data_IF_002271546558
#
_entry.id   IF_002271546558
#
_cell.length_a   1.000
_cell.length_b   1.000
_cell.length_c   1.000
_cell.angle_alpha   90.00
_cell.angle_beta   90.00
_cell.angle_gamma   90.00
#
_symmetry.space_group_name_H-M   'P 1'
#
loop_
_entity.id
_entity.type
_entity.pdbx_description
1 polymer ?
#
# COMPACT_ATOMS: atom_id res chain seq x y z
N UNK A 1 -23.24 -9.35 -28.76
CA UNK A 1 -23.20 -8.02 -28.31
C UNK A 1 -24.68 -7.37 -27.49
N UNK A 2 -23.91 -7.45 -26.35
CA UNK A 2 -25.03 -7.01 -24.88
C UNK A 2 -24.53 -5.50 -24.77
N UNK A 3 -25.34 -4.52 -25.15
CA UNK A 3 -25.43 -3.66 -24.58
C UNK A 3 -26.23 -3.47 -23.07
N UNK A 4 -25.06 -3.49 -22.40
CA UNK A 4 -25.04 -3.07 -20.84
C UNK A 4 -25.43 -1.77 -20.77
N UNK A 5 -26.34 -1.49 -20.48
CA UNK A 5 -26.78 -0.35 -19.83
C UNK A 5 -25.97 0.18 -18.54
N UNK A 6 -24.72 0.82 -18.81
CA UNK A 6 -24.12 1.92 -17.67
C UNK A 6 -24.84 2.29 -16.50
N UNK A 7 -25.54 1.38 -15.53
CA UNK A 7 -25.91 2.42 -14.35
C UNK A 7 -24.88 3.60 -13.90
N UNK A 8 -25.61 4.68 -13.75
CA UNK A 8 -24.96 5.79 -13.10
C UNK A 8 -24.32 5.20 -11.87
N UNK A 9 -23.47 4.88 -11.35
CA UNK A 9 -22.59 4.75 -10.31
C UNK A 9 -22.75 5.77 -9.01
N UNK A 10 -23.93 5.52 -8.18
CA UNK A 10 -23.66 7.01 -7.35
C UNK A 10 -22.40 5.89 -6.54
N UNK A 11 -21.04 7.55 -6.42
CA UNK A 11 -20.13 6.83 -5.82
C UNK A 11 -20.95 7.81 -4.32
N UNK A 12 -20.81 7.30 -3.01
CA UNK A 12 -20.55 8.00 -1.66
C UNK A 12 -19.37 9.06 -1.93
N UNK A 13 -19.32 10.54 -1.64
CA UNK A 13 -18.19 11.00 -1.27
C UNK A 13 -17.02 11.11 -1.02
N UNK A 14 -17.27 10.25 -0.12
CA UNK A 14 -15.92 9.69 1.24
C UNK A 14 -15.29 8.17 0.39
N UNK A 15 -15.58 7.75 -0.64
CA UNK A 15 -14.85 6.76 -1.55
C UNK A 15 -14.36 7.27 -2.60
N UNK A 16 -13.11 6.97 -3.19
CA UNK A 16 -12.51 6.53 -4.63
C UNK A 16 -13.21 4.95 -5.34
N UNK A 17 -13.94 5.12 -6.15
CA UNK A 17 -14.21 3.50 -6.56
C UNK A 17 -13.12 2.92 -7.37
N UNK A 18 -13.52 1.39 -7.84
CA UNK A 18 -12.71 0.99 -8.18
C UNK A 18 -12.82 1.38 -9.63
N UNK A 19 -11.14 1.11 -10.03
CA UNK A 19 -10.91 1.54 -11.31
C UNK A 19 -10.97 2.85 -11.52
N UNK A 20 -11.50 3.84 -10.77
CA UNK A 20 -11.92 5.13 -11.48
C UNK A 20 -11.07 5.54 -12.43
N UNK A 21 -9.50 5.88 -12.20
CA UNK A 21 -8.79 6.61 -12.68
C UNK A 21 -7.76 5.34 -13.29
N UNK A 22 -7.61 4.29 -12.79
CA UNK A 22 -6.37 3.25 -13.88
C UNK A 22 -6.17 3.73 -15.20
N UNK A 23 -4.55 3.20 -15.31
CA UNK A 23 -4.23 4.03 -16.68
C UNK A 23 -4.55 5.21 -17.35
N UNK A 24 -4.75 6.21 -16.58
CA UNK A 24 -5.23 7.47 -17.08
C UNK A 24 -3.63 8.14 -16.84
N UNK A 25 -3.07 7.73 -18.04
CA UNK A 25 -1.66 8.62 -18.18
C UNK A 25 -1.62 9.93 -18.47
N UNK A 26 -2.79 10.56 -18.36
CA UNK A 26 -2.55 12.46 -18.69
C UNK A 26 -2.43 12.49 -17.14
N UNK A 27 -3.05 12.30 -16.25
CA UNK A 27 -2.70 12.65 -14.75
C UNK A 27 -1.23 12.47 -14.37
N UNK A 28 -0.95 14.00 -14.11
CA UNK A 28 0.67 14.22 -13.68
C UNK A 28 1.10 14.60 -12.16
N UNK A 29 -0.68 15.03 -11.32
CA UNK A 29 -0.25 15.18 -9.98
C UNK A 29 -2.05 14.80 -9.44
N UNK A 30 -1.76 14.17 -8.10
CA UNK A 30 -3.33 13.78 -7.57
C UNK A 30 -2.90 14.68 -6.29
N UNK A 31 -4.22 15.57 -5.93
CA UNK A 31 -4.85 15.85 -5.10
C UNK A 31 -5.83 14.96 -4.16
N UNK A 32 -5.82 14.66 -2.82
CA UNK A 32 -6.85 13.51 -2.80
C UNK A 32 -7.40 14.30 -1.49
N UNK A 33 -9.38 14.94 -1.64
CA UNK A 33 -10.09 15.51 -0.38
C UNK A 33 -10.10 14.51 1.04
N UNK A 34 -9.91 15.80 1.75
CA UNK A 34 -9.64 15.47 2.82
C UNK A 34 -11.27 14.59 3.53
N UNK A 35 -11.85 14.58 2.92
CA UNK A 35 -13.16 14.01 3.41
C UNK A 35 -13.26 12.41 2.83
N UNK A 36 -12.17 11.68 2.34
CA UNK A 36 -12.06 10.92 1.73
C UNK A 36 -11.65 9.65 3.20
N UNK A 37 -12.09 8.17 2.70
CA UNK A 37 -12.66 6.93 4.02
C UNK A 37 -11.86 6.27 3.45
N UNK A 38 -11.94 5.82 1.61
CA UNK A 38 -12.04 4.64 1.39
C UNK A 38 -11.39 4.67 -0.07
N UNK A 39 -10.17 4.45 -0.33
CA UNK A 39 -9.81 4.10 -1.54
C UNK A 39 -9.83 2.31 -2.18
N UNK A 40 -10.44 2.73 -3.15
CA UNK A 40 -10.58 1.27 -3.51
C UNK A 40 -9.91 0.60 -4.52
N UNK A 41 -10.36 -0.90 -4.65
CA UNK A 41 -8.81 -1.35 -5.77
C UNK A 41 -8.68 -1.13 -6.72
N UNK A 42 -7.54 -0.72 -7.54
CA UNK A 42 -7.22 0.02 -8.82
C UNK A 42 -7.58 0.74 -9.07
N UNK A 43 -7.53 1.81 -7.87
CA UNK A 43 -8.68 3.01 -8.30
C UNK A 43 -7.47 4.51 -9.26
N UNK A 44 -6.44 3.94 -9.29
CA UNK A 44 -4.68 4.81 -9.92
C UNK A 44 -4.33 3.66 -10.49
N UNK A 45 -4.39 2.47 -10.59
CA UNK A 45 -3.57 1.48 -11.07
C UNK A 45 -2.63 1.84 -12.48
N UNK A 46 -1.27 1.82 -12.55
CA UNK A 46 -0.80 2.22 -13.87
C UNK A 46 -0.54 3.73 -14.19
N UNK A 47 -1.10 4.57 -13.26
CA UNK A 47 -0.80 6.09 -13.87
C UNK A 47 0.18 6.55 -13.82
N UNK A 48 1.05 6.04 -15.23
CA UNK A 48 2.46 6.36 -14.90
C UNK A 48 3.16 7.97 -15.41
N UNK A 49 2.27 8.56 -15.31
CA UNK A 49 2.65 10.10 -15.16
C UNK A 49 2.37 10.96 -13.52
N UNK A 50 1.60 9.70 -12.90
CA UNK A 50 1.54 10.70 -11.73
C UNK A 50 2.94 10.42 -10.82
N UNK A 51 2.88 11.96 -10.83
CA UNK A 51 4.54 11.80 -9.94
C UNK A 51 5.13 12.32 -8.55
N UNK A 52 5.85 12.99 -8.04
CA UNK A 52 6.11 13.53 -6.91
C UNK A 52 5.71 12.71 -5.55
N UNK A 53 5.42 13.56 -4.34
CA UNK A 53 5.10 12.45 -3.52
C UNK A 53 3.45 12.19 -3.22
N UNK A 54 3.29 11.38 -2.69
CA UNK A 54 1.49 10.97 -2.54
C UNK A 54 1.37 11.03 -1.11
N UNK A 55 0.45 12.02 -0.74
CA UNK A 55 -0.21 12.08 1.00
C UNK A 55 -1.69 11.72 0.31
N UNK A 56 -1.83 10.28 1.38
CA UNK A 56 -3.06 9.98 1.91
C UNK A 56 -3.54 10.85 2.87
N UNK A 57 -4.78 11.76 3.01
CA UNK A 57 -5.52 12.60 4.20
C UNK A 57 -5.71 11.55 5.30
N UNK A 58 -5.66 12.28 6.37
CA UNK A 58 -6.54 11.85 7.77
C UNK A 58 -7.94 11.28 7.48
N UNK A 59 -8.59 10.45 7.99
CA UNK A 59 -9.49 9.65 7.82
C UNK A 59 -9.86 8.67 7.00
N UNK A 60 -8.71 8.81 6.13
CA UNK A 60 -8.90 7.39 5.14
C UNK A 60 -8.23 6.16 6.00
N UNK A 61 -9.18 4.88 6.10
CA UNK A 61 -9.15 3.94 6.64
C UNK A 61 -8.81 2.69 6.21
N UNK A 62 -9.00 2.62 5.00
CA UNK A 62 -8.38 1.66 3.74
C UNK A 62 -8.11 2.21 2.74
N UNK A 63 -6.80 1.47 2.17
CA UNK A 63 -6.31 1.79 0.73
C UNK A 63 -6.08 0.54 0.68
N UNK A 64 -7.14 -0.09 -0.79
CA UNK A 64 -6.98 -1.06 -1.35
C UNK A 64 -5.84 -2.13 -1.97
N UNK A 65 -6.47 -3.12 -2.73
CA UNK A 65 -5.35 -3.89 -3.67
C UNK A 65 -4.92 -2.63 -4.93
N UNK A 66 -4.01 -2.95 -5.43
CA UNK A 66 -3.39 -2.19 -6.48
C UNK A 66 -3.51 -0.74 -6.71
N UNK A 67 -4.43 -0.14 -5.39
CA UNK A 67 -4.79 1.28 -5.69
C UNK A 67 -4.18 2.14 -6.46
N UNK A 68 -2.68 2.10 -5.92
CA UNK A 68 -1.50 3.17 -6.41
C UNK A 68 -0.44 1.78 -7.75
N UNK A 69 -0.58 0.90 -7.42
CA UNK A 69 0.43 -0.10 -7.93
C UNK A 69 0.79 0.27 -9.47
N UNK A 70 1.92 0.17 -9.36
CA UNK A 70 2.75 0.44 -11.04
C UNK A 70 2.25 1.96 -11.18
N UNK A 71 1.99 2.86 -9.99
CA UNK A 71 2.50 4.62 -10.61
C UNK A 71 3.77 4.88 -10.49
N UNK A 72 4.22 5.86 -11.03
CA UNK A 72 5.43 6.92 -11.03
C UNK A 72 5.54 8.13 -10.03
N UNK A 73 4.55 7.83 -9.01
CA UNK A 73 5.66 8.45 -7.11
C UNK A 73 6.89 8.01 -7.20
N UNK A 74 7.69 9.12 -6.79
CA UNK A 74 9.18 9.31 -6.85
C UNK A 74 9.28 10.52 -5.49
N UNK A 75 8.35 11.01 -4.81
CA UNK A 75 8.53 11.55 -4.06
C UNK A 75 8.41 10.61 -2.46
N UNK A 76 8.05 11.60 -1.59
CA UNK A 76 7.43 10.63 -0.39
C UNK A 76 6.34 10.17 -0.26
N UNK A 77 6.01 8.90 0.48
CA UNK A 77 4.93 8.72 1.21
C UNK A 77 4.20 9.32 2.37
N UNK A 78 3.43 9.76 2.42
CA UNK A 78 2.45 10.09 3.85
C UNK A 78 1.51 9.30 3.83
N UNK A 79 1.34 8.35 4.78
CA UNK A 79 0.21 7.65 5.35
C UNK A 79 -0.81 7.98 6.74
N UNK A 80 -1.82 8.09 7.02
CA UNK A 80 -3.12 8.79 7.71
C UNK A 80 -2.87 7.93 9.12
N UNK A 81 -2.87 8.65 10.00
CA UNK A 81 -2.55 7.87 11.76
C UNK A 81 -4.21 7.30 11.54
N UNK A 82 -5.38 7.33 10.58
CA UNK A 82 -6.34 6.69 10.88
C UNK A 82 -6.26 5.25 10.21
N UNK A 83 -4.98 5.27 9.84
CA UNK A 83 -5.57 3.87 8.52
C UNK A 83 -5.48 2.89 9.28
N UNK A 84 -5.85 1.89 8.92
CA UNK A 84 -6.13 0.32 9.50
C UNK A 84 -5.42 -0.51 8.13
N UNK A 85 -6.16 -0.09 7.28
CA UNK A 85 -5.60 -1.74 6.15
C UNK A 85 -5.43 -0.96 4.73
N UNK A 86 -4.16 -1.83 4.52
CA UNK A 86 -3.37 -1.57 2.74
C UNK A 86 -3.60 -3.26 2.63
N UNK A 87 -4.48 -2.95 1.42
CA UNK A 87 -4.83 -4.38 0.53
C UNK A 87 -6.02 -4.55 1.00
N UNK A 88 -6.76 -5.74 0.43
CA UNK A 88 -7.41 -6.15 0.94
C UNK A 88 -7.48 -8.35 1.07
N UNK A 89 -8.08 -8.84 1.46
CA UNK A 89 -7.50 -10.20 2.06
C UNK A 89 -7.71 -11.38 0.97
N UNK A 90 -8.35 -10.44 -0.24
CA UNK A 90 -7.84 -11.79 -0.96
C UNK A 90 -6.96 -11.94 -1.78
N UNK A 91 -5.74 -13.35 -2.29
CA UNK A 91 -4.79 -13.53 -3.08
C UNK A 91 -5.75 -13.82 -4.31
N UNK A 92 -4.79 -11.94 -4.95
CA UNK A 92 -4.79 -12.37 -6.72
C UNK A 92 -3.55 -12.74 -7.00
N UNK A 93 -3.46 -13.85 -8.08
CA UNK A 93 -2.18 -14.08 -8.79
C UNK A 93 -2.12 -12.67 -10.04
N UNK A 94 -3.05 -12.38 -10.11
CA UNK A 94 -2.89 -11.14 -11.37
C UNK A 94 -2.76 -9.72 -11.00
N UNK A 95 -3.15 -9.27 -9.46
CA UNK A 95 -3.27 -8.06 -9.28
C UNK A 95 -1.87 -7.20 -8.81
N UNK A 96 -1.53 -6.59 -8.82
CA UNK A 96 -0.71 -5.16 -8.10
C UNK A 96 -1.05 -5.00 -6.47
N UNK A 97 0.27 -5.48 -6.05
CA UNK A 97 -0.41 -4.81 -4.06
C UNK A 97 -0.48 -3.34 -4.13
N UNK A 98 -0.72 -2.74 -3.29
CA UNK A 98 -1.43 -1.35 -3.16
C UNK A 98 -0.45 -0.46 -3.72
N UNK A 99 0.84 0.15 -3.54
CA UNK A 99 1.68 0.37 -3.65
C UNK A 99 3.11 -0.15 -4.77
N UNK A 100 2.66 -1.74 -5.13
CA UNK A 100 3.68 -1.77 -5.90
C UNK A 100 4.69 -1.56 -7.15
N UNK A 101 6.09 -1.14 -6.87
CA UNK A 101 7.00 -0.63 -7.91
C UNK A 101 7.15 0.76 -7.86
N UNK A 102 6.18 1.65 -6.74
CA UNK A 102 6.07 2.93 -6.94
C UNK A 102 7.38 3.52 -6.84
N UNK A 103 8.28 4.36 -6.84
CA UNK A 103 9.38 4.62 -6.62
C UNK A 103 9.71 5.91 -5.63
N UNK A 104 8.44 5.90 -4.73
CA UNK A 104 8.86 6.54 -3.69
C UNK A 104 10.60 6.60 -2.32
N UNK A 105 10.70 7.49 -2.32
CA UNK A 105 11.95 7.91 -1.17
C UNK A 105 11.75 8.41 -0.50
N UNK A 106 12.55 8.42 0.74
CA UNK A 106 12.22 8.52 2.15
C UNK A 106 12.13 7.45 3.09
N UNK A 107 11.75 7.82 4.37
CA UNK A 107 11.18 6.68 5.47
C UNK A 107 10.38 6.62 5.41
N UNK A 108 10.15 4.88 5.40
CA UNK A 108 8.39 4.64 5.24
C UNK A 108 8.28 4.50 6.71
N UNK A 109 7.22 5.34 7.15
CA UNK A 109 6.52 5.21 8.75
C UNK A 109 5.06 4.65 8.20
N UNK A 110 4.84 3.36 9.13
CA UNK A 110 4.15 2.92 9.70
C UNK A 110 3.02 2.94 11.01
N UNK A 111 1.73 3.61 10.01
CA UNK A 111 0.61 4.38 11.47
C UNK A 111 0.32 3.44 12.35
N UNK A 112 0.17 3.63 14.18
CA UNK A 112 0.15 2.64 15.25
C UNK A 112 -1.20 2.12 14.89
N UNK A 113 -2.25 2.72 14.22
CA UNK A 113 -3.41 2.41 13.84
C UNK A 113 -3.50 1.18 12.79
N UNK A 114 -2.35 0.69 11.88
CA UNK A 114 -2.74 -0.35 11.36
C UNK A 114 -2.28 -1.74 11.73
N UNK A 115 -3.44 -2.57 11.16
CA UNK A 115 -3.88 -3.52 11.43
C UNK A 115 -3.54 -4.78 10.63
N UNK A 116 -3.45 -4.55 8.85
CA UNK A 116 -3.77 -5.32 8.12
C UNK A 116 -2.33 -4.61 7.08
N UNK A 117 -1.39 -5.51 6.74
CA UNK A 117 -1.07 -5.33 5.28
C UNK A 117 -0.89 -6.52 4.31
N UNK A 118 -1.40 -6.12 3.37
CA UNK A 118 -1.98 -7.26 2.09
C UNK A 118 -0.92 -7.47 1.10
N UNK A 119 -1.22 -7.97 0.37
CA UNK A 119 0.14 -9.12 -0.70
C UNK A 119 0.50 -7.47 -1.41
N UNK A 120 1.55 -8.21 -1.61
CA UNK A 120 2.81 -7.03 -2.60
C UNK A 120 2.44 -5.61 -2.03
N UNK A 121 1.88 -5.36 -1.01
CA UNK A 121 1.85 -3.85 -0.77
C UNK A 121 2.46 -2.78 -1.11
N UNK A 122 3.96 -3.20 -0.76
CA UNK A 122 5.20 -2.42 -0.96
C UNK A 122 6.14 -3.28 -1.96
N UNK A 123 5.80 -4.40 -2.61
CA UNK A 123 6.77 -4.88 -3.47
C UNK A 123 7.05 -4.30 -4.23
N UNK A 124 8.69 -4.23 -4.68
CA UNK A 124 9.81 -3.07 -5.83
C UNK A 124 9.84 -1.76 -5.37
N UNK A 125 9.21 -1.58 -3.81
CA UNK A 125 9.34 0.32 -3.44
C UNK A 125 10.82 0.55 -3.18
N UNK A 126 11.71 -0.10 -3.93
CA UNK A 126 13.28 0.36 -3.52
C UNK A 126 13.88 1.29 -2.96
N UNK A 127 13.47 2.46 -2.77
CA UNK A 127 13.95 3.72 -2.60
C UNK A 127 13.13 4.06 -1.46
N UNK A 128 12.28 3.55 -1.05
CA UNK A 128 11.95 3.58 0.25
C UNK A 128 13.25 2.83 1.15
N UNK A 129 14.15 3.70 2.60
CA UNK A 129 14.51 3.44 3.32
C UNK A 129 14.72 3.03 5.24
N UNK A 130 15.70 2.94 5.31
CA UNK A 130 15.80 2.98 6.90
C UNK A 130 15.31 2.10 7.58
N UNK A 131 14.79 1.76 8.99
CA UNK A 131 14.54 0.51 10.12
C UNK A 131 13.26 0.45 9.60
N UNK A 132 12.63 -0.42 9.49
CA UNK A 132 11.03 -0.75 9.35
C UNK A 132 10.52 -0.72 10.52
N UNK A 133 9.52 -0.10 11.08
CA UNK A 133 9.00 -0.22 12.36
C UNK A 133 7.62 -0.78 12.20
N UNK A 134 7.30 -2.02 12.63
CA UNK A 134 5.99 -2.93 12.22
C UNK A 134 4.95 -2.31 13.42
N UNK A 135 3.46 -1.98 13.40
CA UNK A 135 3.26 -1.37 14.28
C UNK A 135 2.79 -2.53 15.25
N UNK A 136 2.13 -2.07 16.79
CA UNK A 136 1.62 -3.39 17.75
C UNK A 136 0.50 -3.47 17.39
N UNK A 137 -0.40 -3.13 16.92
CA UNK A 137 -1.65 -3.08 16.15
C UNK A 137 -1.70 -4.15 15.08
N UNK A 138 -0.98 -4.86 14.66
CA UNK A 138 -0.45 -4.88 13.50
C UNK A 138 -0.84 -6.67 13.48
N UNK A 139 -1.60 -7.59 12.72
CA UNK A 139 -1.95 -8.82 12.82
C UNK A 139 -2.04 -9.63 11.61
N UNK A 140 -1.63 -9.03 10.57
CA UNK A 140 -1.34 -9.97 9.42
C UNK A 140 -0.50 -9.09 8.38
N UNK A 141 0.42 -9.83 8.12
CA UNK A 141 1.57 -9.28 6.54
C UNK A 141 1.43 -10.50 6.02
N UNK A 142 0.74 -10.39 4.89
CA UNK A 142 0.63 -10.97 3.78
C UNK A 142 1.90 -11.34 2.80
N UNK A 143 1.83 -12.00 1.76
CA UNK A 143 2.37 -12.66 1.27
C UNK A 143 3.14 -11.68 0.15
N UNK A 144 4.86 -11.52 0.10
CA UNK A 144 5.50 -10.45 -0.64
C UNK A 144 4.52 -9.19 0.12
N UNK A 145 4.52 -8.88 1.42
CA UNK A 145 4.14 -7.19 1.36
C UNK A 145 4.96 -6.05 1.03
N UNK A 146 6.90 -6.50 1.30
CA UNK A 146 7.93 -6.12 1.33
C UNK A 146 9.27 -6.51 0.17
N UNK A 147 8.46 -7.57 -0.45
CA UNK A 147 9.71 -7.76 -1.11
C UNK A 147 10.35 -6.95 -2.16
N UNK A 148 11.75 -7.43 -2.07
CA UNK A 148 12.43 -6.19 -3.60
C UNK A 148 12.64 -4.76 -2.08
N UNK A 149 12.05 -4.12 -1.22
CA UNK A 149 12.39 -3.06 -0.37
C UNK A 149 13.68 -3.43 -0.16
N UNK A 150 14.80 -3.12 -1.01
CA UNK A 150 16.33 -2.98 -0.98
C UNK A 150 16.99 -2.02 0.06
N UNK A 151 16.19 -1.23 -0.01
CA UNK A 151 17.30 0.00 1.01
C UNK A 151 16.29 -0.32 2.64
N UNK A 152 15.01 -0.69 2.73
CA UNK A 152 15.21 -1.39 4.16
C UNK A 152 16.00 -1.69 5.12
N UNK A 153 16.94 -1.51 5.90
CA UNK A 153 18.12 -2.19 6.93
C UNK A 153 17.39 -1.98 8.12
N UNK A 154 18.69 -2.62 8.35
CA UNK A 154 18.22 -2.64 10.22
C UNK A 154 17.59 -3.88 10.85
N UNK A 155 17.30 -3.84 12.34
CA UNK A 155 16.69 -4.82 12.66
C UNK A 155 15.39 -4.96 12.35
N UNK A 156 14.51 -6.19 12.36
CA UNK A 156 13.15 -6.44 12.37
C UNK A 156 12.54 -7.17 13.51
N UNK A 157 11.37 -6.40 14.30
CA UNK A 157 10.62 -6.75 15.34
C UNK A 157 9.01 -7.25 14.79
N UNK A 158 9.02 -8.36 14.83
CA UNK A 158 7.65 -9.09 14.57
C UNK A 158 6.83 -9.13 15.43
N UNK A 159 5.50 -7.76 15.72
CA UNK A 159 4.75 -7.67 17.00
C UNK A 159 4.33 -9.32 17.05
N UNK A 160 3.34 -9.20 18.13
CA UNK A 160 2.56 -10.23 18.95
C UNK A 160 1.59 -10.92 18.30
N UNK A 161 1.02 -10.04 17.41
CA UNK A 161 -0.40 -9.94 16.95
C UNK A 161 0.04 -10.83 15.45
N UNK A 162 0.73 -10.29 14.95
CA UNK A 162 1.17 -11.44 13.74
C UNK A 162 1.55 -13.05 14.14
N UNK A 163 0.78 -13.48 13.64
CA UNK A 163 1.01 -15.04 13.92
C UNK A 163 1.50 -15.77 12.63
N UNK A 164 1.39 -15.14 11.74
CA UNK A 164 2.23 -16.29 10.31
C UNK A 164 2.89 -15.09 9.44
N UNK A 165 4.22 -15.01 9.46
CA UNK A 165 4.92 -14.65 8.48
C UNK A 165 4.82 -15.17 7.23
N UNK A 166 4.08 -14.82 5.73
CA UNK A 166 3.54 -15.05 4.73
C UNK A 166 5.03 -15.29 3.81
N UNK A 167 4.88 -16.46 2.85
CA UNK A 167 6.08 -16.60 2.04
C UNK A 167 6.88 -15.06 1.45
N UNK A 168 7.80 -14.90 1.06
CA UNK A 168 8.39 -14.30 0.46
C UNK A 168 8.32 -13.03 0.98
N UNK A 169 7.28 -12.56 1.65
CA UNK A 169 7.01 -11.38 3.03
C UNK A 169 8.15 -9.87 2.80
N UNK A 170 9.67 -10.75 3.20
CA UNK A 170 10.44 -9.31 3.21
C UNK A 170 11.50 -10.01 2.03
N UNK A 171 11.66 -10.85 1.08
CA UNK A 171 12.74 -11.61 0.04
C UNK A 171 13.16 -10.21 -0.44
N UNK A 172 14.12 -10.25 -0.38
CA UNK A 172 15.07 -9.26 -1.24
C UNK A 172 15.01 -7.76 -0.96
N UNK A 173 14.54 -8.09 0.57
CA UNK A 173 14.58 -7.14 1.00
C UNK A 173 16.19 -6.30 2.22
N UNK A 174 16.79 -5.40 2.01
CA UNK A 174 17.84 -5.16 2.66
C UNK A 174 17.88 -5.07 4.20
N UNK A 175 17.29 -6.09 4.92
CA UNK A 175 17.30 -5.92 6.23
C UNK A 175 18.74 -6.33 6.76
N UNK A 176 19.75 -6.55 7.38
CA UNK A 176 21.35 -6.92 7.90
C UNK A 176 21.29 -6.72 9.78
N UNK A 177 20.15 -6.60 10.56
CA UNK A 177 20.40 -6.74 11.68
C UNK A 177 19.36 -8.00 12.34
N UNK A 178 18.97 -8.09 13.50
CA UNK A 178 18.74 -8.92 13.74
C UNK A 178 16.76 -9.16 13.96
N UNK A 179 16.21 -10.40 13.45
CA UNK A 179 15.07 -10.69 13.54
C UNK A 179 14.90 -11.45 15.05
N UNK A 180 13.84 -10.23 15.33
CA UNK A 180 13.05 -10.25 16.76
C UNK A 180 12.08 -11.11 16.84
N UNK A 181 11.24 -12.43 17.21
CA UNK A 181 9.95 -13.37 17.37
C UNK A 181 10.00 -13.05 18.35
N UNK A 182 8.60 -12.82 18.76
CA UNK A 182 7.76 -13.36 19.92
C UNK A 182 7.64 -14.40 20.42
N UNK A 183 7.84 -14.96 21.61
CA UNK A 183 7.42 -16.12 21.93
C UNK A 183 6.11 -16.14 22.04
N UNK A 184 5.47 -17.22 21.01
CA UNK A 184 4.16 -17.48 20.62
C UNK A 184 3.40 -18.17 22.66
#
# INVERSE_FOLDING_TARGET
>A
YGSGSLQPRTYDEDEIPEGAMAEKNSLNRLVLPDTLKIINSCAFESCKNLTGSLIIPEGVTEVKTAAFGDCAFNGSLSLPSTLKKLGNGFESTWYNGTFTNCKFVGELILPESLEFIGERSFEGCSGLYGNLHLPDKLKEIRKRAFQNCKNLTGDITIPQGVKIISEECFSGSGFNGNLQLHDG
#
